data_IF_944841105947
#
_entry.id   IF_944841105947
#
_cell.length_a   1.000
_cell.length_b   1.000
_cell.length_c   1.000
_cell.angle_alpha   90.00
_cell.angle_beta   90.00
_cell.angle_gamma   90.00
#
_symmetry.space_group_name_H-M   'P 1'
#
loop_
_entity.id
_entity.type
_entity.pdbx_description
1 polymer ?
#
# COMPACT_ATOMS: atom_id res chain seq x y z
N UNK A 1 5.73 33.22 58.87
CA UNK A 1 5.50 31.37 58.42
C UNK A 1 4.07 31.58 57.46
N UNK A 2 4.33 30.85 56.49
CA UNK A 2 3.04 30.66 55.19
C UNK A 2 2.19 31.46 55.00
N UNK A 3 2.07 31.85 53.56
CA UNK A 3 1.31 30.89 52.50
C UNK A 3 1.80 31.69 51.31
N UNK A 4 2.60 31.43 50.87
CA UNK A 4 2.77 30.78 49.02
C UNK A 4 2.09 29.83 48.75
N UNK A 5 0.77 30.67 48.31
CA UNK A 5 -0.44 29.33 47.68
C UNK A 5 -1.29 29.90 47.29
N UNK A 6 -0.89 30.54 45.89
CA UNK A 6 -2.16 30.71 44.50
C UNK A 6 -1.36 30.88 43.22
N UNK A 7 -0.50 29.81 42.93
CA UNK A 7 -0.93 29.99 41.49
C UNK A 7 -1.52 28.98 41.51
N UNK A 8 -2.86 28.76 40.94
CA UNK A 8 -3.82 28.48 39.75
C UNK A 8 -3.50 28.18 38.84
N UNK A 9 -2.53 27.12 38.12
CA UNK A 9 -2.50 26.05 37.45
C UNK A 9 -3.42 26.17 36.55
N UNK A 10 -3.69 27.11 35.60
CA UNK A 10 -4.62 27.06 33.82
C UNK A 10 -3.89 26.97 32.74
N UNK A 11 -2.35 26.07 33.09
CA UNK A 11 -1.81 25.87 31.93
C UNK A 11 -3.03 24.79 31.41
N UNK A 12 -3.99 24.89 30.44
CA UNK A 12 -5.25 23.99 29.85
C UNK A 12 -3.71 23.53 28.47
N UNK A 13 -3.44 22.07 29.15
CA UNK A 13 -2.66 21.01 28.33
C UNK A 13 -3.47 20.91 26.97
N UNK A 14 -3.55 22.46 25.80
CA UNK A 14 -3.57 22.08 24.58
C UNK A 14 -3.06 21.02 24.28
N UNK A 15 -3.31 19.84 24.34
CA UNK A 15 -2.72 18.61 23.57
C UNK A 15 -3.12 18.64 22.21
N UNK A 16 -2.62 19.55 21.52
CA UNK A 16 -2.41 19.53 20.20
C UNK A 16 -1.81 18.07 19.81
N UNK A 17 -2.68 17.02 19.69
CA UNK A 17 -2.51 16.14 19.13
C UNK A 17 -1.95 16.77 17.33
N UNK A 18 -0.67 16.79 17.38
CA UNK A 18 -0.13 16.88 16.49
C UNK A 18 -0.30 15.47 15.33
N UNK A 19 -1.58 16.10 14.47
CA UNK A 19 -1.98 14.97 13.91
C UNK A 19 -0.86 15.22 12.77
N UNK A 20 0.48 14.45 12.51
CA UNK A 20 1.45 14.65 11.72
C UNK A 20 0.72 13.57 10.72
N UNK A 21 0.69 14.16 9.65
CA UNK A 21 0.10 13.14 8.76
C UNK A 21 1.57 12.73 8.24
N UNK A 22 1.03 10.91 8.37
CA UNK A 22 2.13 10.32 8.09
C UNK A 22 2.31 9.79 6.81
N UNK A 23 3.34 10.51 6.15
CA UNK A 23 3.16 10.09 5.38
C UNK A 23 4.79 8.92 4.60
N UNK A 24 3.88 8.27 3.65
CA UNK A 24 4.32 6.66 3.27
C UNK A 24 5.74 6.89 2.13
N UNK A 25 6.56 6.87 2.06
CA UNK A 25 7.79 7.03 1.48
C UNK A 25 7.23 6.60 0.28
N UNK A 26 7.29 7.11 -0.74
CA UNK A 26 7.68 6.99 -1.98
C UNK A 26 8.64 5.86 -2.85
N UNK A 27 8.11 5.08 -3.27
CA UNK A 27 9.03 3.81 -3.74
C UNK A 27 9.88 4.41 -4.87
N UNK A 28 10.98 4.53 -5.27
CA UNK A 28 11.94 4.65 -5.75
C UNK A 28 11.51 4.62 -7.40
N UNK A 29 11.43 5.26 -7.96
CA UNK A 29 10.98 5.35 -9.63
C UNK A 29 12.17 4.63 -10.35
N UNK A 30 11.67 4.66 -11.71
CA UNK A 30 13.09 4.11 -12.92
C UNK A 30 11.98 4.44 -14.39
N UNK A 31 13.32 4.57 -14.90
CA UNK A 31 12.56 4.68 -16.74
C UNK A 31 12.77 3.55 -16.89
N UNK A 32 14.01 2.96 -16.43
CA UNK A 32 14.56 0.98 -17.09
C UNK A 32 14.70 0.48 -15.82
N UNK A 33 14.80 -0.60 -16.40
CA UNK A 33 14.21 -1.87 -15.59
C UNK A 33 15.81 -1.96 -15.08
N UNK A 34 16.10 -2.55 -13.79
CA UNK A 34 17.56 -2.48 -12.83
C UNK A 34 17.32 -4.39 -13.48
N UNK A 35 19.16 -4.38 -14.04
CA UNK A 35 19.63 -5.57 -15.08
C UNK A 35 19.33 -6.74 -14.01
N UNK A 36 19.16 -6.49 -12.50
CA UNK A 36 18.99 -7.62 -11.96
C UNK A 36 17.68 -8.31 -11.42
N UNK A 37 16.38 -7.76 -12.30
CA UNK A 37 15.23 -8.27 -12.20
C UNK A 37 14.88 -9.20 -13.31
N UNK A 38 14.17 -9.83 -12.85
CA UNK A 38 13.46 -10.65 -14.30
C UNK A 38 12.00 -10.38 -13.99
N UNK A 39 11.43 -10.66 -14.62
CA UNK A 39 9.85 -10.48 -15.20
C UNK A 39 9.44 -11.58 -14.59
N UNK A 40 8.32 -11.36 -13.75
CA UNK A 40 7.78 -12.70 -12.81
C UNK A 40 6.80 -13.16 -13.66
N UNK A 41 7.15 -15.20 -13.33
CA UNK A 41 5.92 -15.84 -14.25
C UNK A 41 4.79 -15.51 -14.60
N UNK A 42 3.58 -16.16 -15.02
CA UNK A 42 2.58 -16.19 -14.85
C UNK A 42 1.59 -16.84 -13.68
N UNK A 43 2.06 -17.48 -13.54
CA UNK A 43 1.92 -18.26 -12.14
C UNK A 43 2.13 -17.11 -10.59
N UNK A 44 2.67 -16.24 -10.29
CA UNK A 44 2.84 -15.88 -9.96
C UNK A 44 2.53 -14.25 -9.90
N UNK A 45 2.33 -14.16 -11.13
CA UNK A 45 1.54 -12.51 -11.53
C UNK A 45 1.43 -12.57 -13.25
N UNK A 46 0.36 -12.85 -13.40
CA UNK A 46 -0.88 -12.39 -14.81
C UNK A 46 -0.70 -10.86 -15.31
N UNK A 47 -0.02 -10.47 -16.06
CA UNK A 47 -0.34 -9.05 -16.08
C UNK A 47 -1.32 -8.42 -16.63
N UNK A 48 -2.00 -7.31 -16.40
CA UNK A 48 -2.91 -7.02 -15.85
C UNK A 48 -3.00 -5.38 -16.60
N UNK A 49 -3.74 -5.45 -17.37
CA UNK A 49 -4.58 -4.09 -17.94
C UNK A 49 -5.56 -3.34 -17.77
N UNK A 50 -5.43 -1.93 -17.13
CA UNK A 50 -6.54 -1.39 -16.66
C UNK A 50 -6.66 0.37 -17.72
N UNK A 51 -8.19 0.25 -18.15
CA UNK A 51 -8.42 1.67 -18.29
C UNK A 51 -8.33 2.56 -16.81
N UNK A 52 -7.40 3.56 -17.40
CA UNK A 52 -7.70 4.94 -16.50
C UNK A 52 -7.93 6.35 -16.76
N UNK A 53 -7.98 7.36 -15.90
CA UNK A 53 -8.08 8.65 -16.61
C UNK A 53 -7.36 9.07 -17.60
N UNK A 54 -5.81 8.74 -17.25
CA UNK A 54 -4.64 8.99 -17.90
C UNK A 54 -4.45 8.04 -19.48
N UNK A 55 -5.26 7.06 -19.48
CA UNK A 55 -4.67 6.00 -20.66
C UNK A 55 -4.97 4.80 -20.14
N UNK A 56 -4.37 3.90 -21.19
CA UNK A 56 -4.56 2.40 -20.70
C UNK A 56 -3.27 2.11 -20.22
N UNK A 57 -3.16 1.44 -19.27
CA UNK A 57 -1.98 1.31 -18.22
C UNK A 57 -1.88 -0.43 -17.98
N UNK A 58 -0.81 -1.05 -18.50
CA UNK A 58 -0.52 -2.37 -18.27
C UNK A 58 0.61 -2.54 -16.80
N UNK A 59 -0.06 -3.52 -16.04
CA UNK A 59 0.89 -3.83 -15.27
C UNK A 59 1.64 -4.82 -15.11
N UNK A 60 2.87 -5.00 -14.22
CA UNK A 60 3.51 -6.08 -13.99
C UNK A 60 4.48 -6.22 -13.15
N UNK A 61 5.19 -7.33 -12.79
CA UNK A 61 5.68 -7.37 -11.53
C UNK A 61 7.17 -8.00 -11.84
N UNK A 62 8.01 -8.22 -11.07
CA UNK A 62 9.76 -8.47 -11.17
C UNK A 62 10.05 -8.67 -9.84
N UNK A 63 11.11 -9.86 -9.64
CA UNK A 63 11.97 -10.25 -8.70
C UNK A 63 13.45 -9.82 -9.50
N UNK A 64 13.43 -9.20 -8.19
CA UNK A 64 14.78 -8.66 -8.69
C UNK A 64 16.08 -8.97 -7.23
N UNK A 65 17.22 -8.60 -7.71
CA UNK A 65 18.29 -9.08 -6.57
C UNK A 65 19.44 -7.75 -6.44
N UNK A 66 19.47 -7.82 -4.86
CA UNK A 66 20.80 -6.54 -4.49
C UNK A 66 21.51 -7.45 -4.04
N UNK A 67 22.99 -6.91 -3.50
CA UNK A 67 23.91 -7.76 -2.95
C UNK A 67 24.36 -6.58 -1.60
N UNK A 68 23.90 -6.84 -0.50
CA UNK A 68 24.24 -6.17 0.49
C UNK A 68 24.75 -7.02 1.78
N UNK A 69 26.18 -6.16 2.16
CA UNK A 69 26.97 -6.70 2.84
C UNK A 69 27.53 -8.26 2.31
N UNK A 70 27.74 -8.31 1.31
CA UNK A 70 28.19 -10.08 0.89
C UNK A 70 27.24 -11.31 0.93
N UNK A 71 25.87 -10.68 1.07
CA UNK A 71 24.61 -11.51 1.15
C UNK A 71 23.97 -11.13 -0.07
N UNK A 72 23.31 -12.24 -0.64
CA UNK A 72 21.95 -11.38 -1.96
C UNK A 72 20.87 -11.46 -1.23
N UNK A 73 19.92 -10.56 -1.37
CA UNK A 73 18.63 -9.87 -1.15
C UNK A 73 17.99 -9.63 -2.01
N UNK A 74 16.12 -10.20 -1.90
CA UNK A 74 15.34 -10.02 -2.86
C UNK A 74 14.41 -9.51 -2.76
N UNK A 75 13.96 -8.46 -3.78
CA UNK A 75 13.03 -7.33 -3.26
C UNK A 75 11.91 -7.25 -4.95
N UNK A 76 11.20 -6.61 -4.49
CA UNK A 76 9.89 -6.88 -5.51
C UNK A 76 10.11 -5.55 -6.56
N UNK A 77 10.03 -5.85 -8.10
CA UNK A 77 9.97 -4.51 -8.67
C UNK A 77 8.22 -3.95 -8.98
N UNK A 78 7.79 -3.50 -9.57
CA UNK A 78 6.30 -2.78 -9.92
C UNK A 78 6.44 -2.26 -11.42
N UNK A 79 5.82 -2.81 -12.31
CA UNK A 79 6.12 -2.08 -13.87
C UNK A 79 5.02 -1.36 -14.12
N UNK A 80 4.93 -0.39 -14.29
CA UNK A 80 3.80 0.43 -15.49
C UNK A 80 4.34 0.08 -17.19
N UNK A 81 3.63 -0.02 -18.19
CA UNK A 81 3.59 0.45 -19.40
C UNK A 81 2.15 1.33 -19.82
N UNK A 82 2.62 2.29 -20.45
CA UNK A 82 1.52 3.56 -20.71
C UNK A 82 0.93 3.58 -21.93
N UNK A 83 0.07 4.24 -21.83
CA UNK A 83 -0.38 3.84 -23.46
C UNK A 83 0.28 4.81 -24.36
N UNK A 84 1.42 5.63 -24.12
CA UNK A 84 2.42 6.17 -25.29
C UNK A 84 3.31 5.76 -24.91
N UNK A 85 3.78 4.07 -24.49
CA UNK A 85 4.66 3.36 -24.63
C UNK A 85 5.46 3.70 -23.81
N UNK A 86 5.68 4.42 -23.00
CA UNK A 86 6.84 4.85 -21.45
C UNK A 86 6.79 4.01 -20.89
N UNK A 87 7.61 3.41 -19.97
CA UNK A 87 7.72 2.47 -19.26
C UNK A 87 8.06 2.72 -17.99
N UNK A 88 7.68 2.44 -17.00
CA UNK A 88 8.24 3.06 -15.39
C UNK A 88 7.95 2.09 -14.45
N UNK A 89 9.26 1.59 -13.81
CA UNK A 89 9.44 1.00 -12.71
C UNK A 89 9.61 1.79 -11.25
N UNK A 90 8.96 0.66 -10.23
CA UNK A 90 9.16 0.65 -8.94
C UNK A 90 9.61 -0.02 -7.98
N UNK A 91 10.69 0.01 -7.28
CA UNK A 91 11.19 -0.62 -6.23
C UNK A 91 10.85 -1.10 -4.84
N UNK A 92 10.68 -2.19 -3.75
CA UNK A 92 10.71 -1.96 -2.72
C UNK A 92 12.24 -2.73 -2.40
N UNK A 93 12.92 -1.77 -2.40
CA UNK A 93 14.07 -2.14 -1.83
C UNK A 93 14.35 -2.25 -0.33
N UNK A 94 13.35 -1.83 0.48
CA UNK A 94 13.60 -1.80 2.31
C UNK A 94 13.06 -3.55 2.25
N UNK A 95 12.28 -3.97 1.68
CA UNK A 95 11.58 -5.35 2.30
C UNK A 95 12.44 -6.60 1.60
N UNK A 96 13.13 -7.78 2.07
CA UNK A 96 13.64 -8.53 1.77
C UNK A 96 12.35 -9.57 1.00
N UNK A 97 12.23 -10.06 -0.24
CA UNK A 97 11.01 -11.10 -1.21
C UNK A 97 10.87 -12.18 -0.63
N UNK A 98 12.09 -12.66 0.29
CA UNK A 98 11.53 -14.16 0.49
C UNK A 98 10.20 -14.53 1.14
N UNK A 99 8.93 -15.00 0.43
CA UNK A 99 8.15 -15.92 0.27
C UNK A 99 6.94 -15.42 0.13
N UNK A 100 6.74 -14.23 -1.21
CA UNK A 100 5.53 -14.10 -1.26
C UNK A 100 4.00 -15.04 -1.76
N UNK A 101 3.41 -15.19 -1.30
CA UNK A 101 2.37 -16.48 -1.46
C UNK A 101 1.61 -16.21 -3.22
N UNK A 102 1.28 -14.94 -3.47
CA UNK A 102 1.00 -14.20 -4.82
C UNK A 102 1.19 -12.30 -4.61
N UNK A 103 0.76 -12.24 -5.83
CA UNK A 103 0.30 -10.89 -6.40
C UNK A 103 -0.70 -10.51 -6.87
N UNK A 104 -1.70 -9.87 -6.48
CA UNK A 104 -2.87 -9.29 -7.20
C UNK A 104 -2.77 -7.94 -7.47
N UNK A 105 -3.30 -7.62 -8.67
CA UNK A 105 -3.88 -5.87 -8.80
C UNK A 105 -5.02 -5.67 -9.00
N UNK A 106 -5.67 -4.61 -8.76
CA UNK A 106 -6.77 -4.03 -8.97
C UNK A 106 -6.47 -2.25 -9.42
N UNK A 107 -7.85 -2.03 -9.99
CA UNK A 107 -7.69 -0.74 -10.52
C UNK A 107 -8.85 -0.37 -8.82
N UNK A 108 -8.77 1.24 -8.22
CA UNK A 108 -9.30 1.04 -7.06
C UNK A 108 -10.23 2.49 -7.65
N UNK A 109 -9.91 3.09 -8.41
CA UNK A 109 -10.69 4.19 -9.19
C UNK A 109 -10.29 4.21 -10.63
N UNK A 110 -10.96 5.73 -10.79
CA UNK A 110 -10.08 6.38 -12.19
C UNK A 110 -8.63 6.63 -12.65
N UNK A 111 -7.80 6.82 -11.54
CA UNK A 111 -6.33 7.49 -11.29
C UNK A 111 -5.60 6.21 -10.62
N UNK A 112 -6.30 5.31 -10.28
CA UNK A 112 -5.12 4.84 -8.81
C UNK A 112 -5.28 2.87 -9.06
N UNK A 113 -4.39 2.17 -9.25
CA UNK A 113 -4.17 1.00 -8.95
C UNK A 113 -3.36 0.75 -8.04
N UNK A 114 -3.67 -0.76 -7.41
CA UNK A 114 -3.21 -1.13 -6.05
C UNK A 114 -2.08 -2.29 -6.58
N UNK A 115 -1.32 -2.81 -6.22
CA UNK A 115 -0.69 -4.37 -6.04
C UNK A 115 -0.49 -4.66 -4.54
N UNK A 116 -1.46 -5.47 -4.76
CA UNK A 116 -1.86 -6.33 -2.92
C UNK A 116 -0.67 -7.52 -3.30
N UNK A 117 0.40 -7.51 -2.79
CA UNK A 117 1.90 -8.19 -2.47
C UNK A 117 1.40 -9.13 -1.42
N UNK A 118 1.11 -10.01 -1.12
CA UNK A 118 0.68 -11.19 -0.10
C UNK A 118 2.01 -11.87 0.76
N UNK A 119 1.91 -12.19 1.76
CA UNK A 119 2.70 -13.58 2.66
C UNK A 119 1.62 -13.50 3.45
N UNK A 120 1.79 -15.13 3.97
CA UNK A 120 0.92 -15.49 4.87
C UNK A 120 0.18 -15.05 5.56
N UNK A 121 0.36 -14.28 6.68
CA UNK A 121 -0.04 -13.27 7.77
C UNK A 121 0.37 -12.09 7.25
N UNK A 122 -0.38 -11.55 6.10
CA UNK A 122 -0.26 -9.87 5.71
C UNK A 122 0.64 -9.74 4.31
N UNK A 123 0.69 -8.61 4.16
CA UNK A 123 1.40 -8.15 2.81
C UNK A 123 1.42 -6.41 3.02
N UNK A 124 1.92 -6.11 1.24
CA UNK A 124 2.41 -4.56 1.30
C UNK A 124 1.79 -4.43 -0.21
N UNK A 125 0.78 -3.31 0.41
CA UNK A 125 -0.05 -2.69 -0.92
C UNK A 125 0.68 -1.46 -0.93
N UNK A 126 1.00 -2.05 -2.48
CA UNK A 126 1.88 -0.89 -3.32
C UNK A 126 0.95 0.12 -3.91
N UNK A 127 0.24 0.87 -3.78
CA UNK A 127 -0.48 2.00 -4.49
C UNK A 127 0.19 2.93 -5.59
N UNK A 128 -0.26 3.07 -6.31
CA UNK A 128 -0.16 3.84 -7.70
C UNK A 128 -1.05 5.28 -8.36
N UNK A 129 -0.76 6.02 -7.50
CA UNK A 129 -1.61 6.98 -8.16
C UNK A 129 -1.20 7.86 -9.13
N UNK A 130 -1.46 7.96 -10.64
CA UNK A 130 -1.49 8.79 -11.48
C UNK A 130 -2.23 9.90 -11.80
N UNK A 131 -1.93 11.09 -11.00
CA UNK A 131 -2.45 11.98 -11.33
C UNK A 131 -2.53 12.52 -13.16
N UNK A 132 -1.77 12.08 -13.82
CA UNK A 132 -1.23 12.41 -15.28
C UNK A 132 -0.16 11.11 -15.69
N UNK A 133 0.40 11.52 -17.03
CA UNK A 133 1.69 10.45 -17.25
C UNK A 133 3.06 10.91 -16.72
N UNK A 134 2.78 12.52 -16.13
CA UNK A 134 4.33 13.08 -15.70
C UNK A 134 4.13 12.48 -13.73
N UNK A 135 3.38 12.99 -13.50
CA UNK A 135 2.51 12.97 -12.15
C UNK A 135 2.22 11.74 -11.65
N UNK A 136 3.10 10.61 -11.42
CA UNK A 136 2.81 9.05 -10.33
C UNK A 136 3.93 8.90 -9.18
N UNK A 137 3.10 8.44 -8.15
CA UNK A 137 3.32 8.57 -7.34
C UNK A 137 3.11 7.24 -6.69
N UNK A 138 4.06 6.29 -6.25
CA UNK A 138 4.00 4.79 -5.62
C UNK A 138 4.21 4.79 -4.36
N UNK A 139 3.72 4.54 -3.27
CA UNK A 139 3.03 4.19 -2.24
C UNK A 139 2.84 2.92 -1.85
N UNK A 140 4.30 2.47 -0.29
CA UNK A 140 3.91 1.22 0.00
C UNK A 140 2.73 1.25 1.31
N UNK A 141 1.84 0.76 2.07
CA UNK A 141 1.20 0.42 2.48
C UNK A 141 1.37 -0.81 3.29
N UNK A 142 1.99 -1.41 3.98
CA UNK A 142 1.74 -2.33 4.66
C UNK A 142 0.89 -2.71 5.90
N UNK A 143 0.61 -4.25 6.04
CA UNK A 143 -0.68 -4.65 6.56
C UNK A 143 -0.26 -6.01 7.14
N UNK A 144 -0.81 -6.26 8.30
CA UNK A 144 -1.31 -7.53 9.15
C UNK A 144 -2.61 -8.52 8.78
N UNK A 145 -2.30 -9.74 8.61
CA UNK A 145 -4.13 -10.01 8.71
C UNK A 145 -3.25 -11.51 8.93
N UNK A 146 -5.09 -12.43 9.16
CA UNK A 146 -4.87 -13.70 9.17
C UNK A 146 -4.46 -14.45 7.94
N UNK A 147 -4.56 -16.01 7.75
CA UNK A 147 -4.44 -16.91 6.99
C UNK A 147 -5.00 -16.72 5.68
N UNK A 148 -6.99 -16.60 6.36
CA UNK A 148 -8.21 -15.97 5.45
C UNK A 148 -8.64 -14.90 5.59
N UNK A 149 -7.51 -13.77 5.58
CA UNK A 149 -7.47 -12.52 5.75
C UNK A 149 -7.07 -11.70 4.62
N UNK A 150 -7.80 -10.56 4.38
CA UNK A 150 -7.39 -9.76 3.86
C UNK A 150 -7.73 -8.28 3.65
N UNK A 151 -7.23 -7.52 2.71
CA UNK A 151 -7.75 -5.65 2.67
C UNK A 151 -9.19 -5.61 1.79
N UNK A 152 -10.39 -5.17 2.08
CA UNK A 152 -11.19 -4.46 1.33
C UNK A 152 -10.55 -2.92 1.15
N UNK A 153 -10.35 -2.61 -0.18
CA UNK A 153 -9.77 -1.71 -0.95
C UNK A 153 -10.84 -0.85 -0.93
N UNK A 154 -11.54 0.76 -1.29
CA UNK A 154 -12.55 1.40 -1.42
C UNK A 154 -11.96 2.56 -2.08
N UNK A 155 -12.29 3.99 -2.92
CA UNK A 155 -12.09 5.11 -2.91
C UNK A 155 -13.18 5.73 -2.69
N UNK A 156 -13.38 7.11 -2.41
CA UNK A 156 -14.13 7.92 -2.92
C UNK A 156 -13.20 9.62 -2.81
N UNK A 157 -13.46 9.74 -3.84
CA UNK A 157 -13.15 11.24 -4.17
C UNK A 157 -11.31 11.23 -3.78
N UNK A 158 -10.53 12.05 -3.15
CA UNK A 158 -9.05 11.85 -3.09
C UNK A 158 -8.81 10.91 -1.59
N UNK A 159 -10.30 10.35 -1.05
CA UNK A 159 -9.42 9.15 -0.45
C UNK A 159 -9.74 7.84 -0.49
N UNK A 160 -8.68 6.59 -0.18
CA UNK A 160 -8.84 5.60 -0.32
C UNK A 160 -9.04 4.83 1.33
N UNK A 161 -10.01 4.08 1.77
CA UNK A 161 -10.77 3.47 2.61
C UNK A 161 -9.91 1.65 2.77
N UNK A 162 -9.12 1.54 3.61
CA UNK A 162 -8.74 -0.10 3.98
C UNK A 162 -9.49 -0.47 5.15
N UNK A 163 -9.94 -1.51 4.76
CA UNK A 163 -10.58 -2.43 5.88
C UNK A 163 -9.98 -3.98 5.82
N UNK A 164 -9.79 -4.35 6.76
CA UNK A 164 -9.09 -5.52 7.15
C UNK A 164 -10.80 -6.42 6.99
N UNK A 165 -10.80 -7.50 6.46
CA UNK A 165 -12.14 -8.46 6.25
C UNK A 165 -11.76 -10.03 6.46
N UNK A 166 -12.07 -10.93 6.63
CA UNK A 166 -11.62 -12.13 7.34
C UNK A 166 -13.32 -12.91 6.16
N UNK A 167 -12.33 -14.20 5.20
CA UNK A 167 -13.29 -14.39 4.33
C UNK A 167 -14.12 -15.97 5.33
N UNK A 168 -15.59 -15.65 5.08
CA UNK A 168 -16.19 -16.52 5.47
C UNK A 168 -16.46 -17.95 5.32
N UNK A 169 -16.29 -18.19 3.67
CA UNK A 169 -16.84 -19.30 2.93
C UNK A 169 -17.87 -18.54 1.90
N UNK A 170 -18.24 -19.55 1.14
CA UNK A 170 -19.45 -18.76 0.33
C UNK A 170 -20.22 -19.30 0.50
N UNK A 171 -21.65 -18.48 0.36
CA UNK A 171 -22.87 -18.61 0.33
C UNK A 171 -23.22 -19.83 -0.72
N UNK A 172 -24.69 -20.09 -0.27
CA UNK A 172 -25.37 -21.24 -1.42
C UNK A 172 -25.05 -20.44 -2.91
N UNK A 173 -25.11 -19.67 -3.11
CA UNK A 173 -24.87 -19.24 -4.48
C UNK A 173 -23.97 -19.04 -5.11
N UNK A 174 -22.75 -19.95 -4.14
CA UNK A 174 -21.09 -19.56 -4.11
C UNK A 174 -20.45 -17.77 -4.50
N UNK A 175 -21.32 -17.47 -3.36
CA UNK A 175 -20.59 -16.03 -3.72
C UNK A 175 -20.01 -15.90 -2.22
N UNK A 176 -18.63 -15.58 -2.39
CA UNK A 176 -17.54 -15.33 -1.61
C UNK A 176 -18.15 -14.51 -0.63
N UNK A 177 -18.26 -14.49 0.90
CA UNK A 177 -18.85 -13.95 2.20
C UNK A 177 -17.33 -13.49 3.11
N UNK A 178 -17.63 -12.14 3.54
CA UNK A 178 -16.30 -11.33 4.22
C UNK A 178 -17.21 -10.99 5.42
N UNK A 179 -16.26 -10.74 6.43
CA UNK A 179 -16.70 -10.26 7.39
C UNK A 179 -15.39 -9.17 7.81
N UNK A 180 -15.98 -7.43 8.20
CA UNK A 180 -15.03 -6.91 8.62
C UNK A 180 -14.67 -7.40 10.11
N UNK A 181 -13.36 -6.60 10.14
CA UNK A 181 -12.48 -6.60 11.38
C UNK A 181 -12.09 -5.00 11.56
N UNK A 182 -11.80 -5.18 12.93
CA UNK A 182 -11.22 -4.14 13.57
C UNK A 182 -11.67 -2.93 12.76
N UNK A 183 -11.47 -1.53 13.34
CA UNK A 183 -11.19 -0.64 12.18
C UNK A 183 -9.91 -0.44 10.90
N UNK A 184 -10.73 0.21 10.26
CA UNK A 184 -10.03 0.49 8.65
C UNK A 184 -9.23 1.79 9.11
N UNK A 185 -8.32 1.67 8.20
CA UNK A 185 -7.95 3.21 8.28
C UNK A 185 -8.30 4.22 6.40
N UNK A 186 -8.28 5.58 6.46
CA UNK A 186 -8.07 6.26 5.72
C UNK A 186 -6.93 6.79 5.13
N UNK A 187 -6.22 6.71 3.72
CA UNK A 187 -5.78 7.25 2.60
C UNK A 187 -6.32 8.31 2.25
N UNK A 188 -5.04 9.77 1.99
CA UNK A 188 -5.96 10.94 1.11
C UNK A 188 -4.06 10.68 0.12
N UNK A 189 -5.18 11.03 -1.61
CA UNK A 189 -3.85 11.38 -2.21
C UNK A 189 -3.42 12.86 -2.06
N UNK A 190 -2.32 12.84 -1.74
CA UNK A 190 -1.70 14.55 -2.46
C UNK A 190 -0.70 14.71 -3.01
N UNK A 191 -0.89 15.74 -3.96
CA UNK A 191 0.43 16.24 -5.11
C UNK A 191 1.61 16.29 -4.44
N UNK A 192 2.78 15.82 -4.94
CA UNK A 192 4.19 15.63 -4.79
C UNK A 192 4.31 15.00 -3.62
N UNK A 193 3.38 14.33 -2.96
CA UNK A 193 3.67 13.18 -1.46
C UNK A 193 3.23 11.91 -2.41
N UNK A 194 2.10 11.27 -2.93
CA UNK A 194 1.60 10.40 -3.12
C UNK A 194 0.30 10.19 -2.14
N UNK A 195 0.68 8.90 -1.46
CA UNK A 195 -0.53 8.37 -0.75
C UNK A 195 -0.04 8.91 0.96
N UNK A 196 -0.74 9.62 1.46
CA UNK A 196 -0.45 9.93 2.87
C UNK A 196 -1.79 9.43 3.67
N UNK A 197 -1.12 8.68 5.05
CA UNK A 197 -1.98 8.75 6.24
C UNK A 197 -3.51 9.89 6.58
N UNK A 198 -4.29 9.67 6.59
CA UNK A 198 -5.30 10.83 7.00
C UNK A 198 -5.78 9.70 8.53
N UNK A 199 -6.13 9.05 8.82
CA UNK A 199 -7.37 8.41 10.17
C UNK A 199 -7.44 7.14 9.94
N UNK A 200 -7.86 6.81 11.35
CA UNK A 200 -7.67 5.06 11.39
C UNK A 200 -6.66 4.71 12.55
N UNK A 201 -6.58 3.81 13.00
CA UNK A 201 -5.12 2.88 14.34
C UNK A 201 -4.51 2.42 12.89
N UNK A 202 -3.53 3.16 12.54
CA UNK A 202 -2.63 2.54 11.56
C UNK A 202 -1.15 1.56 11.90
N UNK A 203 -1.49 1.78 13.70
CA UNK A 203 -0.39 0.91 14.21
C UNK A 203 -0.83 -0.70 14.31
N UNK A 204 -2.62 -0.44 14.68
CA UNK A 204 -3.48 -1.94 14.44
C UNK A 204 -3.18 -2.55 13.26
N UNK A 205 -3.19 -1.28 12.42
CA UNK A 205 -3.52 -2.47 11.15
C UNK A 205 -2.53 -2.87 10.38
N UNK A 206 -1.40 -2.01 11.01
CA UNK A 206 0.14 -2.78 10.40
C UNK A 206 1.16 -3.71 11.18
N UNK A 207 0.55 -4.04 12.50
CA UNK A 207 0.85 -4.69 13.79
C UNK A 207 0.02 -5.71 13.97
N UNK A 208 -1.20 -5.36 13.96
CA UNK A 208 -2.10 -6.68 14.55
C UNK A 208 -2.64 -7.24 13.35
N UNK A 209 -2.63 -9.19 14.12
CA UNK A 209 -2.45 -10.01 13.55
C UNK A 209 -4.34 -10.50 13.97
N UNK A 210 -4.86 -10.83 13.14
CA UNK A 210 -6.08 -11.18 13.34
C UNK A 210 -6.34 -12.40 14.28
N UNK A 211 -6.66 -13.24 15.32
CA UNK A 211 -7.03 -14.23 16.03
C UNK A 211 -7.79 -14.78 15.39
#
# INVERSE_FOLDING_TARGET
MKYLSSLVLCMMCSATFANSMINFDNLKQSKTLDKACTQDDADVFEAKTYQLKSGKVQLKTYSCTTEKQGKIQYYSGFGLQLASGQKIYFYDQLSDAIGYVGINSQRVDQSTVVFDNMYERGGDLVFVWMQDEQHIYASKVPYMASDEGGIKISAQDQKIYLQKQLYLGENKQQQAQYKKIGQGIVLKKQAGKGMVYLSGDLKKFQQEHLQ
#
